data_IF_206747937646
#
_entry.id   IF_206747937646
#
_cell.length_a   1.000
_cell.length_b   1.000
_cell.length_c   1.000
_cell.angle_alpha   90.00
_cell.angle_beta   90.00
_cell.angle_gamma   90.00
#
_symmetry.space_group_name_H-M   'P 1'
#
loop_
_entity.id
_entity.type
_entity.pdbx_description
1 polymer ?
#
# COMPACT_ATOMS: atom_id res chain seq x y z
N UNK A 1 -16.55 -2.71 -13.24
CA UNK A 1 -15.30 -3.35 -13.08
C UNK A 1 -14.39 -3.90 -13.98
N UNK A 2 -13.04 -3.65 -14.12
CA UNK A 2 -11.97 -4.35 -15.22
C UNK A 2 -12.27 -6.04 -14.40
N UNK A 3 -12.52 -6.70 -15.39
CA UNK A 3 -12.49 -8.30 -15.39
C UNK A 3 -11.11 -9.05 -15.63
N UNK A 4 -10.36 -7.70 -16.35
CA UNK A 4 -9.37 -7.93 -17.45
C UNK A 4 -8.34 -7.54 -16.52
N UNK A 5 -6.61 -8.13 -17.20
CA UNK A 5 -5.69 -7.16 -17.53
C UNK A 5 -5.51 -6.07 -17.76
N UNK A 6 -4.68 -4.63 -17.02
CA UNK A 6 -4.65 -3.93 -18.14
C UNK A 6 -3.11 -3.26 -18.04
N UNK A 7 -2.41 -3.23 -18.66
CA UNK A 7 -0.78 -2.76 -18.51
C UNK A 7 -0.92 -1.58 -17.93
N UNK A 8 0.05 -1.42 -16.82
CA UNK A 8 0.00 -0.18 -16.05
C UNK A 8 -0.93 0.67 -15.51
N UNK A 9 -2.23 -0.37 -14.98
CA UNK A 9 -3.41 0.54 -14.86
C UNK A 9 -4.55 -0.64 -14.01
N UNK A 10 -4.14 -2.03 -13.97
CA UNK A 10 -4.91 -3.06 -13.24
C UNK A 10 -4.61 -4.58 -13.69
N UNK A 11 -3.88 -4.68 -12.63
CA UNK A 11 -3.04 -6.37 -12.32
C UNK A 11 -3.87 -6.95 -11.16
N UNK A 12 -4.60 -6.51 -10.65
CA UNK A 12 -5.43 -7.64 -9.96
C UNK A 12 -7.34 -7.27 -9.64
N UNK A 13 -7.85 -8.60 -9.52
CA UNK A 13 -9.63 -8.92 -9.47
C UNK A 13 -9.89 -8.84 -7.98
N UNK A 14 -11.16 -8.53 -7.98
CA UNK A 14 -12.04 -8.43 -6.47
C UNK A 14 -11.27 -8.89 -5.44
N UNK A 15 -10.92 -10.03 -5.29
CA UNK A 15 -9.89 -11.07 -4.44
C UNK A 15 -8.67 -10.26 -3.82
N UNK A 16 -8.38 -10.07 -4.28
CA UNK A 16 -7.39 -9.03 -4.33
C UNK A 16 -7.11 -8.03 -3.73
N UNK A 17 -8.08 -7.16 -4.46
CA UNK A 17 -8.86 -6.02 -4.27
C UNK A 17 -8.32 -6.04 -2.54
N UNK A 18 -9.78 -6.71 -2.29
CA UNK A 18 -10.78 -6.90 -0.58
C UNK A 18 -9.01 -7.20 0.14
N UNK A 19 -8.43 -8.07 -0.33
CA UNK A 19 -7.16 -8.51 0.51
C UNK A 19 -6.04 -6.99 0.88
N UNK A 20 -6.29 -5.95 0.07
CA UNK A 20 -5.84 -4.56 0.25
C UNK A 20 -6.02 -3.88 1.11
N UNK A 21 -7.76 -3.92 0.88
CA UNK A 21 -8.61 -2.99 2.13
C UNK A 21 -8.63 -3.34 3.66
N UNK A 22 -8.50 -4.61 3.59
CA UNK A 22 -7.21 -5.51 4.71
C UNK A 22 -6.75 -4.81 5.29
N UNK A 23 -5.67 -5.20 4.77
CA UNK A 23 -4.37 -4.77 4.85
C UNK A 23 -4.29 -3.23 5.38
N UNK A 24 -5.49 -2.37 4.33
CA UNK A 24 -5.01 -0.75 4.80
C UNK A 24 -6.02 -0.77 6.43
N UNK A 25 -7.24 -1.52 6.57
CA UNK A 25 -7.21 -1.45 8.09
C UNK A 25 -6.67 -1.86 8.97
N UNK A 26 -5.69 -2.70 8.62
CA UNK A 26 -4.85 -3.52 9.80
C UNK A 26 -3.81 -2.34 9.99
N UNK A 27 -3.64 -1.64 8.87
CA UNK A 27 -2.47 -0.78 9.58
C UNK A 27 -2.99 0.21 9.81
N UNK A 28 -4.20 1.04 9.53
CA UNK A 28 -4.99 2.09 10.77
C UNK A 28 -4.85 1.28 12.20
N UNK A 29 -5.42 0.45 12.74
CA UNK A 29 -5.06 0.08 13.82
C UNK A 29 -4.04 -0.27 14.58
N UNK A 30 -2.87 -0.71 13.42
CA UNK A 30 -1.93 -0.29 14.23
C UNK A 30 -0.89 1.15 14.45
N UNK A 31 -1.26 2.05 13.52
CA UNK A 31 -1.14 3.41 13.44
C UNK A 31 -1.94 4.08 14.95
N UNK A 32 -2.77 3.75 14.73
CA UNK A 32 -3.33 4.30 15.87
C UNK A 32 -3.09 3.59 17.19
N UNK A 33 -3.15 2.07 17.50
CA UNK A 33 -2.36 1.57 18.59
C UNK A 33 -1.30 2.36 19.16
N UNK A 34 -0.02 2.51 18.03
CA UNK A 34 1.12 3.04 18.17
C UNK A 34 1.10 3.98 18.42
N UNK A 35 0.26 4.79 18.08
CA UNK A 35 0.02 6.69 18.08
C UNK A 35 -0.50 6.74 20.01
N UNK A 36 -1.89 6.12 20.15
CA UNK A 36 -2.16 5.94 21.57
C UNK A 36 -0.69 5.77 22.61
N UNK A 37 -0.32 4.79 22.25
CA UNK A 37 0.65 3.74 22.98
C UNK A 37 1.74 5.34 23.97
N UNK A 38 2.30 5.89 22.80
CA UNK A 38 3.15 6.44 22.51
C UNK A 38 2.89 7.55 23.35
N UNK A 39 1.43 8.22 23.29
CA UNK A 39 0.96 9.61 24.34
C UNK A 39 0.81 8.68 25.43
N UNK A 40 0.59 8.00 25.46
CA UNK A 40 0.15 6.96 27.02
C UNK A 40 1.41 6.80 28.06
N UNK A 41 2.46 6.76 27.42
CA UNK A 41 3.64 6.32 27.98
C UNK A 41 5.11 8.00 27.90
N UNK A 42 4.24 9.18 27.74
CA UNK A 42 5.11 10.07 27.52
C UNK A 42 6.56 9.99 26.89
N UNK A 43 6.51 9.27 25.89
CA UNK A 43 7.40 9.15 25.14
C UNK A 43 7.89 10.59 24.25
N UNK A 44 9.34 10.42 24.32
CA UNK A 44 10.37 11.58 23.12
C UNK A 44 9.95 11.94 22.00
N UNK A 45 9.40 13.11 21.33
CA UNK A 45 8.68 13.32 20.19
C UNK A 45 9.54 12.40 19.24
N UNK A 46 11.01 12.69 19.28
CA UNK A 46 11.24 11.74 18.18
C UNK A 46 10.87 10.25 18.18
N UNK A 47 10.39 9.36 18.95
CA UNK A 47 9.56 8.50 19.30
C UNK A 47 8.44 8.46 17.76
N UNK A 48 7.71 9.57 18.12
CA UNK A 48 6.87 9.52 16.94
C UNK A 48 7.41 9.19 15.70
N UNK A 49 8.43 9.54 14.89
CA UNK A 49 8.84 9.28 13.87
C UNK A 49 8.58 7.52 13.60
N UNK A 50 8.23 6.64 14.47
CA UNK A 50 8.20 5.42 14.45
C UNK A 50 6.57 4.84 14.56
N UNK A 51 5.65 5.87 13.79
CA UNK A 51 4.69 5.78 13.17
C UNK A 51 4.64 5.54 11.73
N UNK A 52 5.56 6.12 10.88
CA UNK A 52 5.99 5.76 9.71
C UNK A 52 6.13 4.28 9.59
N UNK A 53 5.95 3.33 10.02
CA UNK A 53 5.83 1.74 9.49
C UNK A 53 4.48 1.45 9.76
N UNK A 54 3.90 1.64 10.94
CA UNK A 54 2.15 1.09 10.83
C UNK A 54 1.32 2.41 9.64
N UNK A 55 1.85 3.54 9.35
CA UNK A 55 1.24 4.12 7.99
C UNK A 55 1.65 3.66 6.78
N UNK A 56 2.94 3.75 6.76
CA UNK A 56 2.94 2.55 5.53
C UNK A 56 2.31 1.63 5.00
N UNK A 57 2.10 0.75 6.50
CA UNK A 57 1.39 -0.49 6.56
C UNK A 57 -0.33 -0.15 5.49
N UNK A 58 -1.05 0.93 6.22
CA UNK A 58 -1.89 1.74 5.49
C UNK A 58 -2.02 1.95 4.31
N UNK A 59 -1.19 2.77 4.49
CA UNK A 59 -0.83 3.97 2.76
C UNK A 59 -0.75 2.54 1.62
N UNK A 60 0.43 1.35 1.34
CA UNK A 60 0.47 0.90 0.60
C UNK A 60 -0.75 -0.15 0.09
N UNK A 61 -1.68 -0.97 1.52
CA UNK A 61 -2.82 -1.36 1.22
C UNK A 61 -3.86 -0.59 0.81
N UNK A 62 -4.23 1.31 1.08
CA UNK A 62 -5.31 2.17 0.49
C UNK A 62 -4.95 2.29 -0.81
N UNK A 63 -3.23 3.35 -1.65
CA UNK A 63 -3.26 3.15 -2.45
C UNK A 63 -3.30 1.74 -3.62
N UNK A 64 -2.91 0.82 -3.18
CA UNK A 64 -2.95 -0.28 -4.10
C UNK A 64 -4.36 -0.86 -4.29
N UNK A 65 -5.61 -0.66 -3.16
CA UNK A 65 -6.90 -0.78 -3.57
C UNK A 65 -7.62 0.46 -4.61
N UNK A 66 -6.88 1.24 -4.42
CA UNK A 66 -7.68 2.13 -5.04
C UNK A 66 -7.28 2.59 -6.56
N UNK A 67 -5.62 1.54 -6.88
CA UNK A 67 -5.68 2.19 -8.03
C UNK A 67 -5.49 0.35 -8.65
N UNK A 68 -6.30 -0.13 -7.99
CA UNK A 68 -6.87 -1.84 -8.38
C UNK A 68 -5.71 -2.36 -9.05
N UNK A 69 -4.31 -2.36 -8.41
CA UNK A 69 -2.92 -2.29 -8.77
C UNK A 69 -2.12 -3.17 -7.86
N UNK A 70 -1.59 -3.94 -7.75
CA UNK A 70 -0.80 -4.57 -7.02
C UNK A 70 0.68 -4.16 -7.05
N UNK A 71 1.78 -3.45 -6.93
CA UNK A 71 3.10 -3.10 -6.85
C UNK A 71 3.75 -4.58 -6.73
N UNK A 72 3.56 -5.44 -6.51
CA UNK A 72 4.60 -6.59 -6.14
C UNK A 72 4.46 -7.47 -7.54
N UNK A 73 3.29 -7.31 -7.79
CA UNK A 73 2.76 -8.20 -9.46
C UNK A 73 3.56 -7.52 -10.61
N UNK A 74 3.08 -5.49 -10.12
CA UNK A 74 3.68 -5.15 -11.22
C UNK A 74 5.07 -4.98 -11.45
N UNK A 75 6.11 -5.21 -10.40
CA UNK A 75 7.72 -5.83 -10.31
C UNK A 75 7.87 -7.12 -10.86
N UNK A 76 7.06 -8.06 -10.37
CA UNK A 76 7.55 -9.17 -10.52
C UNK A 76 7.08 -9.69 -12.30
N UNK A 77 6.25 -8.63 -12.61
CA UNK A 77 5.31 -8.86 -14.27
C UNK A 77 4.23 -10.26 -14.12
N UNK A 78 3.91 -10.11 -13.26
CA UNK A 78 2.23 -11.08 -12.96
C UNK A 78 0.88 -10.29 -12.44
N UNK A 79 -0.10 -10.76 -12.41
CA UNK A 79 -1.31 -10.34 -12.41
C UNK A 79 -2.19 -11.66 -11.41
N UNK A 80 -2.94 -10.94 -11.39
CA UNK A 80 -4.31 -12.47 -10.37
C UNK A 80 -5.41 -11.55 -10.43
N UNK A 81 -6.70 -12.10 -11.33
CA UNK A 81 -7.78 -11.46 -11.37
C UNK A 81 -8.68 -13.15 -10.76
N UNK A 82 -8.45 -14.20 -10.53
CA UNK A 82 -8.77 -15.57 -10.51
C UNK A 82 -9.10 -15.83 -8.93
N UNK A 83 -9.13 -17.17 -8.42
CA UNK A 83 -8.92 -17.00 -6.93
C UNK A 83 -7.75 -16.45 -6.25
N UNK A 84 -7.29 -16.53 -4.98
CA UNK A 84 -6.40 -15.94 -4.31
C UNK A 84 -5.52 -17.04 -4.60
N UNK A 85 -3.88 -16.63 -4.93
CA UNK A 85 -2.97 -17.45 -5.58
C UNK A 85 -2.77 -18.00 -7.05
N UNK A 86 -3.60 -17.80 -7.59
CA UNK A 86 -3.57 -18.27 -9.09
C UNK A 86 -3.15 -17.07 -10.11
N UNK A 87 -1.69 -17.11 -9.78
CA UNK A 87 -0.79 -15.63 -10.54
C UNK A 87 -0.61 -16.16 -12.21
N UNK A 88 -0.95 -15.49 -13.02
CA UNK A 88 -0.63 -15.36 -14.66
C UNK A 88 0.56 -14.70 -14.44
N UNK A 89 0.85 -14.52 -15.90
CA UNK A 89 2.24 -13.89 -15.98
C UNK A 89 2.30 -13.38 -17.44
N UNK A 90 2.78 -11.69 -16.87
CA UNK A 90 2.64 -10.55 -18.15
C UNK A 90 3.84 -11.59 -19.32
N UNK A 91 3.09 -11.54 -20.67
CA UNK A 91 3.75 -12.18 -21.54
C UNK A 91 5.17 -11.12 -22.25
N UNK A 92 3.99 -9.52 -22.45
CA UNK A 92 5.01 -8.91 -23.28
C UNK A 92 5.67 -8.04 -22.29
N UNK A 93 7.01 -8.26 -23.05
CA UNK A 93 8.52 -6.83 -22.49
C UNK A 93 7.70 -5.38 -22.47
N UNK A 94 6.53 -5.17 -22.79
CA UNK A 94 6.64 -3.22 -22.80
C UNK A 94 5.14 -3.40 -21.70
N UNK A 95 4.60 -4.51 -21.50
CA UNK A 95 3.62 -4.61 -20.74
C UNK A 95 3.79 -4.30 -19.42
N UNK A 96 5.28 -5.37 -19.30
CA UNK A 96 6.02 -5.55 -17.54
C UNK A 96 6.65 -3.74 -17.42
N UNK A 97 7.08 -3.25 -18.56
CA UNK A 97 7.52 -1.91 -18.42
C UNK A 97 6.84 -0.50 -17.43
N UNK A 98 5.80 -1.01 -18.24
CA UNK A 98 4.33 -0.39 -18.66
C UNK A 98 4.20 -0.48 -16.84
N UNK A 99 3.97 -1.48 -16.14
CA UNK A 99 3.51 -2.33 -14.91
C UNK A 99 5.10 -2.03 -13.39
N UNK A 100 5.95 -2.40 -14.05
CA UNK A 100 6.80 -1.83 -13.08
C UNK A 100 6.88 -0.05 -12.70
N UNK A 101 6.80 0.73 -14.11
CA UNK A 101 6.73 2.36 -13.89
C UNK A 101 5.64 2.17 -12.73
N UNK A 102 4.60 1.70 -12.91
CA UNK A 102 3.06 1.86 -12.07
C UNK A 102 3.43 1.35 -10.78
N UNK A 103 4.63 0.08 -10.71
CA UNK A 103 4.81 -0.31 -9.29
C UNK A 103 5.38 0.80 -8.66
N UNK A 104 6.33 1.65 -9.35
CA UNK A 104 7.43 2.42 -8.58
C UNK A 104 6.32 3.61 -8.06
N UNK A 105 6.09 4.39 -8.88
CA UNK A 105 4.79 5.63 -8.55
C UNK A 105 3.91 5.15 -7.71
N UNK A 106 3.05 3.79 -7.37
CA UNK A 106 2.29 3.61 -6.17
C UNK A 106 3.22 3.24 -4.82
N UNK A 107 4.37 3.02 -4.99
CA UNK A 107 5.15 2.86 -3.99
C UNK A 107 5.58 3.93 -3.07
N UNK A 108 6.06 5.26 -4.47
CA UNK A 108 6.35 6.62 -3.61
C UNK A 108 5.43 7.19 -3.46
N UNK A 109 3.76 7.10 -3.88
CA UNK A 109 2.12 7.46 -3.34
C UNK A 109 2.31 7.29 -2.04
N UNK A 110 2.88 5.93 -1.77
CA UNK A 110 2.52 5.27 -0.33
C UNK A 110 3.73 5.56 0.49
N UNK A 111 4.92 5.65 0.02
CA UNK A 111 5.75 6.56 0.84
C UNK A 111 5.63 7.88 1.43
N UNK A 112 4.80 8.86 -0.01
CA UNK A 112 4.53 10.16 0.39
C UNK A 112 3.46 10.53 1.33
N UNK A 113 2.08 8.81 1.66
CA UNK A 113 1.35 9.38 2.10
C UNK A 113 1.73 8.94 3.35
N UNK A 114 2.82 7.91 4.03
CA UNK A 114 2.85 7.33 5.08
C UNK A 114 3.84 8.36 6.06
N UNK A 115 4.36 9.14 5.09
CA UNK A 115 5.32 10.60 5.85
C UNK A 115 4.42 11.63 5.99
N UNK A 116 3.44 11.86 4.97
CA UNK A 116 2.43 12.88 5.63
C UNK A 116 2.05 12.67 6.68
N UNK A 117 1.24 11.05 7.23
CA UNK A 117 0.54 10.91 8.29
C UNK A 117 1.98 11.08 9.43
N UNK A 118 2.86 10.38 9.28
CA UNK A 118 3.84 10.72 10.46
C UNK A 118 3.90 12.07 10.90
N UNK A 119 4.26 12.89 10.17
CA UNK A 119 4.50 14.48 10.19
C UNK A 119 3.16 14.76 10.69
N UNK A 120 2.22 14.42 10.57
CA UNK A 120 1.01 15.28 11.39
C UNK A 120 0.95 15.03 12.61
N UNK A 121 1.56 13.55 12.93
CA UNK A 121 1.74 12.87 14.46
C UNK A 121 3.07 13.43 14.89
N UNK A 122 3.88 14.16 14.38
CA UNK A 122 5.21 14.35 14.83
C UNK A 122 5.06 16.20 15.48
N UNK A 123 4.26 16.75 14.54
CA UNK A 123 4.15 18.65 14.53
C UNK A 123 3.14 18.82 15.58
N UNK A 124 2.06 17.81 15.93
CA UNK A 124 0.84 17.96 16.33
C UNK A 124 1.59 18.09 18.09
N UNK A 125 0.99 19.19 19.11
CA UNK A 125 1.28 18.77 19.92
C UNK A 125 -0.21 18.40 20.82
N UNK A 126 0.71 17.00 20.60
CA UNK A 126 -0.41 15.85 21.49
C UNK A 126 0.07 15.18 22.45
#
# INVERSE_FOLDING_TARGET
MSSEYVAGSCNIGKGEIRRRQLVALFGIFLTISSATALLATDQSRSSRISIFVPALVFSVGFVQSRSKFCLAYGLAGTFNFERLGKISRVQSVQDRKADRKTAIVILLKSAALAALITAVFFILPL
#
